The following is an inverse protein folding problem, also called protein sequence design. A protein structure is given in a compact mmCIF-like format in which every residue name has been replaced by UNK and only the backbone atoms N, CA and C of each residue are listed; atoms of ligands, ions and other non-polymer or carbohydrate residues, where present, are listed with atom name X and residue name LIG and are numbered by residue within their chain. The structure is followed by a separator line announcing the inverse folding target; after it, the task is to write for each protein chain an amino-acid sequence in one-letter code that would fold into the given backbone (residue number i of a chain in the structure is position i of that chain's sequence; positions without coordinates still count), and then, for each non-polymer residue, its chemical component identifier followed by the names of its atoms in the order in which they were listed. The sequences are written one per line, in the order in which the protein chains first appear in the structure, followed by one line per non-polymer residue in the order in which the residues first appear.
data_IF_328361256976
#
_entry.id   IF_328361256976
#
_cell.length_a   1.000
_cell.length_b   1.000
_cell.length_c   1.000
_cell.angle_alpha   90.00
_cell.angle_beta   90.00
_cell.angle_gamma   90.00
#
_symmetry.space_group_name_H-M   'P 1'
#
loop_
_entity.id
_entity.type
_entity.pdbx_description
1 polymer ?
#
# COMPACT_ATOMS: atom_id res chain seq x y z
N UNK A 1 -2.32 -1.59 8.13
CA UNK A 1 -1.28 -0.50 6.95
C UNK A 1 -1.48 0.79 6.77
N UNK A 2 -2.99 1.44 7.14
CA UNK A 2 -3.67 2.13 6.85
C UNK A 2 -2.74 3.15 7.94
N UNK A 3 -2.48 2.57 9.47
CA UNK A 3 -1.55 3.40 10.15
C UNK A 3 -0.23 3.65 10.58
N UNK A 4 0.18 2.32 9.88
CA UNK A 4 1.42 2.53 9.23
C UNK A 4 2.24 3.32 8.45
N UNK A 5 1.24 3.71 7.23
CA UNK A 5 1.46 5.03 6.36
C UNK A 5 1.66 6.22 6.65
N UNK A 6 0.40 6.21 7.66
CA UNK A 6 0.21 7.89 8.07
C UNK A 6 1.61 7.92 9.04
N UNK A 7 2.01 6.97 9.56
CA UNK A 7 3.30 7.01 10.86
C UNK A 7 4.39 7.34 10.48
N UNK A 8 4.96 6.90 9.43
CA UNK A 8 5.48 7.06 8.64
C UNK A 8 5.74 8.11 7.75
N UNK A 9 4.70 8.52 7.15
CA UNK A 9 4.05 10.07 6.34
C UNK A 9 4.71 10.88 7.39
N UNK A 10 4.63 10.89 8.69
CA UNK A 10 5.10 11.48 9.78
C UNK A 10 6.44 11.86 10.25
N UNK A 11 6.80 11.08 9.83
CA UNK A 11 8.59 10.97 9.95
C UNK A 11 8.97 10.33 11.51
N UNK A 12 7.14 9.17 12.02
CA UNK A 12 7.97 8.30 12.72
C UNK A 12 8.59 7.33 12.74
N UNK A 13 9.38 6.70 13.26
CA UNK A 13 10.14 5.21 13.08
C UNK A 13 8.75 4.27 13.90
N UNK A 14 8.63 3.20 13.28
CA UNK A 14 7.39 1.77 12.92
C UNK A 14 8.09 0.65 13.43
N UNK A 15 7.54 0.06 14.64
CA UNK A 15 7.89 -1.02 15.04
C UNK A 15 6.69 -2.09 14.86
N UNK A 16 6.83 -3.27 14.33
CA UNK A 16 5.40 -4.66 14.66
C UNK A 16 5.55 -5.80 14.30
N UNK A 17 5.33 -6.71 14.32
CA UNK A 17 5.05 -7.94 14.65
C UNK A 17 4.60 -8.62 13.95
N UNK A 18 5.67 -9.46 12.83
CA UNK A 18 5.16 -10.15 11.78
C UNK A 18 5.37 -11.91 12.06
N UNK A 19 4.90 -12.20 13.56
CA UNK A 19 4.89 -13.84 14.22
C UNK A 19 4.02 -14.16 13.37
N UNK A 20 3.74 -15.68 12.88
CA UNK A 20 2.87 -16.26 12.22
C UNK A 20 1.83 -16.64 13.19
N UNK A 21 1.89 -16.88 14.71
CA UNK A 21 0.30 -16.61 15.40
C UNK A 21 -0.47 -15.66 15.02
N UNK A 22 0.15 -14.56 14.60
CA UNK A 22 -0.88 -13.14 14.24
C UNK A 22 -1.25 -13.23 13.14
N UNK A 23 -0.62 -14.34 12.37
CA UNK A 23 -1.05 -13.50 10.42
C UNK A 23 -1.73 -14.69 10.14
N UNK A 24 -1.28 -15.82 11.25
CA UNK A 24 -2.64 -17.17 10.88
C UNK A 24 -4.26 -16.70 11.58
N UNK A 25 -4.09 -15.87 11.76
CA UNK A 25 -5.99 -14.89 12.46
C UNK A 25 -6.21 -14.02 10.76
N UNK A 26 -5.69 -13.78 10.04
CA UNK A 26 -5.65 -13.18 8.83
C UNK A 26 -6.76 -13.82 7.76
N UNK A 27 -7.66 -13.41 7.27
CA UNK A 27 -8.05 -14.08 6.24
C UNK A 27 -7.55 -14.32 4.95
N UNK A 28 -8.25 -15.37 4.05
CA UNK A 28 -7.62 -15.89 3.01
C UNK A 28 -8.13 -14.99 2.07
N UNK A 29 -7.03 -14.47 1.08
CA UNK A 29 -7.15 -13.72 -0.20
C UNK A 29 -8.17 -14.98 -1.14
N UNK A 30 -9.75 -14.01 -1.55
CA UNK A 30 -10.82 -15.05 -2.24
C UNK A 30 -10.23 -15.20 -3.88
N UNK A 31 -10.41 -15.74 -4.16
CA UNK A 31 -10.38 -16.02 -6.05
C UNK A 31 -10.28 -15.09 -6.77
N UNK A 32 -9.51 -14.80 -7.51
CA UNK A 32 -9.44 -13.75 -8.34
C UNK A 32 -10.57 -13.32 -8.96
N UNK A 33 -11.42 -12.65 -9.35
CA UNK A 33 -13.07 -12.32 -9.87
C UNK A 33 -12.59 -12.20 -11.40
N UNK A 34 -11.32 -11.53 -11.67
CA UNK A 34 -11.51 -10.62 -12.85
C UNK A 34 -11.83 -9.02 -12.45
N UNK A 35 -12.90 -9.15 -11.59
CA UNK A 35 -13.28 -7.62 -11.27
C UNK A 35 -12.09 -6.56 -10.98
N UNK A 36 -12.02 -5.50 -11.53
CA UNK A 36 -10.75 -4.05 -11.48
C UNK A 36 -12.03 -3.02 -10.59
N UNK A 37 -11.02 -2.72 -9.62
CA UNK A 37 -11.97 -1.02 -8.59
C UNK A 37 -10.32 -0.06 -8.96
N UNK A 38 -11.04 1.04 -9.97
CA UNK A 38 -10.62 2.07 -10.08
C UNK A 38 -10.42 3.14 -8.76
N UNK A 39 -9.56 3.25 -8.28
CA UNK A 39 -9.22 4.32 -6.86
C UNK A 39 -8.25 5.85 -7.50
N UNK A 40 -8.82 6.83 -7.70
CA UNK A 40 -8.36 7.83 -7.91
C UNK A 40 -7.21 8.03 -6.13
N UNK A 41 -6.00 8.05 -6.60
CA UNK A 41 -5.00 8.53 -5.22
C UNK A 41 -4.88 10.13 -5.05
N UNK A 42 -5.51 10.78 -3.97
CA UNK A 42 -4.87 12.00 -3.33
C UNK A 42 -4.02 12.54 -2.88
N UNK A 43 -3.46 13.92 -3.44
CA UNK A 43 -2.33 14.21 -2.57
C UNK A 43 -1.99 14.56 -1.29
N UNK A 44 -1.97 13.75 -0.66
CA UNK A 44 -2.06 13.80 0.86
C UNK A 44 -1.12 12.58 1.36
N UNK A 45 -0.95 12.71 2.78
CA UNK A 45 -0.64 11.20 2.85
C UNK A 45 -1.88 10.67 3.34
N UNK A 46 -3.20 11.13 3.76
CA UNK A 46 -4.13 10.18 4.28
C UNK A 46 -4.44 9.52 2.61
N UNK A 47 -4.53 10.38 1.78
CA UNK A 47 -4.76 9.57 0.43
C UNK A 47 -3.99 8.37 0.14
N UNK A 48 -1.90 8.38 0.22
CA UNK A 48 -1.55 7.81 -0.20
C UNK A 48 -1.35 6.40 1.00
N UNK A 49 -2.06 6.90 2.53
CA UNK A 49 -2.81 5.86 3.31
C UNK A 49 -3.61 4.59 2.51
N UNK A 50 -4.65 5.79 2.03
CA UNK A 50 -5.91 5.17 1.74
C UNK A 50 -5.59 4.13 0.62
N UNK A 51 -4.85 4.52 -0.23
CA UNK A 51 -4.45 3.53 -1.56
C UNK A 51 -3.63 2.21 -0.82
N UNK A 52 -3.03 2.15 0.01
CA UNK A 52 -2.08 1.18 0.42
C UNK A 52 -3.79 0.03 1.30
N UNK A 53 -4.70 0.71 1.84
CA UNK A 53 -5.23 -0.02 2.74
C UNK A 53 -6.18 -0.49 1.91
N UNK A 54 -6.77 0.08 0.43
CA UNK A 54 -7.95 -0.49 -0.14
C UNK A 54 -7.29 -1.26 -1.23
N UNK A 55 -5.71 -1.53 -1.85
CA UNK A 55 -5.10 -2.16 -2.37
C UNK A 55 -5.50 -3.65 -1.77
N UNK A 56 -5.45 -3.75 -0.29
CA UNK A 56 -5.58 -4.87 0.42
C UNK A 56 -6.62 -5.37 0.82
N UNK A 57 -7.79 -4.79 1.08
CA UNK A 57 -8.73 -4.90 1.67
C UNK A 57 -9.64 -5.33 -0.05
N UNK A 58 -9.22 -5.15 -1.19
CA UNK A 58 -10.32 -5.38 -2.03
C UNK A 58 -9.21 -6.74 -2.72
N UNK A 59 -8.03 -7.10 -2.30
CA UNK A 59 -7.77 -8.37 -2.51
C UNK A 59 -8.52 -9.51 -1.51
N UNK A 60 -8.77 -8.95 -0.43
CA UNK A 60 -9.27 -10.21 0.54
C UNK A 60 -10.75 -10.43 -0.14
N UNK A 61 -11.11 -9.35 -1.25
CA UNK A 61 -12.22 -9.74 -1.58
C UNK A 61 -12.24 -10.55 -3.24
N UNK A 62 -11.46 -10.49 -3.31
CA UNK A 62 -10.83 -10.75 -4.95
C UNK A 62 -10.72 -10.26 -6.03
N UNK A 63 -10.86 -8.58 -5.83
CA UNK A 63 -10.41 -7.42 -6.40
C UNK A 63 -9.08 -6.72 -6.88
N UNK A 64 -8.88 -6.48 -8.12
CA UNK A 64 -7.61 -5.71 -8.40
C UNK A 64 -7.65 -4.22 -8.31
N UNK A 65 -7.34 -4.05 -7.80
CA UNK A 65 -7.22 -2.32 -7.33
C UNK A 65 -6.13 -1.71 -8.79
N UNK A 66 -6.86 -0.78 -9.47
CA UNK A 66 -6.26 0.30 -10.67
C UNK A 66 -6.56 1.76 -9.68
N UNK A 67 -4.79 2.09 -9.64
CA UNK A 67 -4.61 3.25 -9.66
C UNK A 67 -5.05 4.42 -10.54
N UNK A 68 -5.23 5.95 -10.34
CA UNK A 68 -5.30 7.35 -10.93
C UNK A 68 -4.34 8.12 -10.11
N UNK A 69 -3.05 8.14 -10.45
CA UNK A 69 -2.28 9.13 -9.84
C UNK A 69 -2.10 10.28 -10.39
N UNK A 70 -3.11 10.71 -11.41
CA UNK A 70 -3.19 12.07 -12.12
C UNK A 70 -2.98 13.38 -11.26
N UNK A 71 -3.62 13.21 -9.75
CA UNK A 71 -4.27 14.54 -8.74
C UNK A 71 -2.75 14.64 -8.02
N UNK A 72 -1.26 13.95 -8.16
CA UNK A 72 -0.26 14.24 -7.74
C UNK A 72 0.81 14.77 -8.15
N UNK A 73 0.85 16.04 -6.88
CA UNK A 73 2.34 16.80 -7.88
C UNK A 73 3.47 16.23 -8.40
N UNK A 74 4.04 16.68 -9.26
CA UNK A 74 5.11 16.68 -9.55
C UNK A 74 6.62 16.56 -8.54
N UNK A 75 7.45 15.37 -9.24
CA UNK A 75 8.49 15.41 -8.63
C UNK A 75 8.91 16.74 -8.30
N UNK A 76 9.77 17.29 -7.29
CA UNK A 76 10.41 18.79 -7.11
C UNK A 76 9.18 19.69 -6.73
N UNK A 77 8.29 19.76 -6.62
CA UNK A 77 7.13 20.46 -6.27
C UNK A 77 7.01 21.02 -4.81
N UNK A 78 7.51 22.16 -4.70
CA UNK A 78 7.45 22.26 -3.18
C UNK A 78 6.12 22.24 -2.18
N UNK A 79 6.69 21.45 -1.04
CA UNK A 79 5.73 20.61 0.60
C UNK A 79 5.54 21.86 1.14
N UNK A 80 4.65 22.66 0.89
CA UNK A 80 4.05 23.72 2.35
C UNK A 80 3.73 23.50 3.48
N UNK A 81 3.42 22.12 4.30
CA UNK A 81 3.06 21.34 5.60
C UNK A 81 4.60 20.37 6.44
N UNK A 82 5.67 20.50 5.16
CA UNK A 82 5.93 19.56 5.62
C UNK A 82 7.89 20.03 5.80
N UNK A 83 7.90 20.96 4.37
CA UNK A 83 9.35 21.38 3.95
C UNK A 83 9.58 20.10 2.85
N UNK A 84 10.67 20.71 2.27
CA UNK A 84 11.40 19.96 1.08
C UNK A 84 10.35 20.05 0.09
N UNK A 85 10.70 18.78 -0.78
CA UNK A 85 9.96 18.94 -2.05
C UNK A 85 9.12 17.33 -2.41
N UNK A 86 8.35 17.65 -3.01
CA UNK A 86 7.63 16.16 -3.76
C UNK A 86 8.14 14.80 -4.27
N UNK A 87 8.20 14.02 -4.11
CA UNK A 87 9.13 12.85 -4.72
C UNK A 87 7.89 12.32 -6.23
N UNK A 88 6.77 13.14 -6.69
CA UNK A 88 5.99 12.60 -7.45
C UNK A 88 5.61 11.22 -7.03
N UNK A 89 4.60 10.88 -8.15
CA UNK A 89 4.05 9.67 -7.76
C UNK A 89 4.90 7.99 -8.07
N UNK A 90 6.27 7.98 -8.67
CA UNK A 90 6.95 7.26 -9.16
C UNK A 90 6.74 6.38 -8.42
N UNK A 91 7.56 6.44 -6.71
CA UNK A 91 7.63 5.50 -6.08
C UNK A 91 6.56 4.92 -5.53
N UNK A 92 5.45 5.61 -5.13
CA UNK A 92 4.01 4.90 -4.68
C UNK A 92 3.84 4.24 -6.35
N UNK A 93 3.43 4.32 -7.22
CA UNK A 93 3.26 3.49 -8.46
C UNK A 93 4.39 1.87 -8.15
N UNK A 94 5.53 1.94 -8.14
CA UNK A 94 6.55 1.01 -7.89
C UNK A 94 6.11 0.64 -6.59
N UNK A 95 5.79 0.94 -5.60
CA UNK A 95 5.06 0.29 -4.21
C UNK A 95 3.95 -0.70 -4.30
N UNK A 96 3.03 0.00 -5.39
CA UNK A 96 1.83 -0.64 -5.85
C UNK A 96 2.17 -2.06 -6.32
N UNK A 97 2.75 -1.60 -7.56
CA UNK A 97 3.01 -2.69 -8.53
C UNK A 97 4.02 -4.10 -7.67
N UNK A 98 4.60 -3.42 -6.38
CA UNK A 98 5.45 -4.69 -6.26
C UNK A 98 3.88 -5.04 -4.95
N UNK A 99 3.57 -4.96 -4.09
CA UNK A 99 2.52 -5.32 -3.50
C UNK A 99 1.72 -6.38 -4.39
N UNK A 100 1.34 -6.08 -5.11
CA UNK A 100 0.31 -6.39 -6.37
C UNK A 100 0.94 -7.93 -6.91
N UNK A 101 1.92 -7.89 -6.93
CA UNK A 101 2.97 -9.23 -7.41
C UNK A 101 3.05 -10.16 -6.43
N UNK A 102 2.82 -9.76 -5.05
CA UNK A 102 2.52 -10.27 -4.00
C UNK A 102 1.11 -10.90 -3.59
N UNK A 103 0.18 -9.76 -3.61
CA UNK A 103 -1.11 -10.05 -4.13
C UNK A 103 -1.62 -11.32 -5.14
N UNK A 104 -0.97 -11.06 -6.37
CA UNK A 104 -1.06 -12.23 -7.76
C UNK A 104 -0.90 -13.78 -7.27
N UNK A 105 0.73 -14.20 -6.13
CA UNK A 105 1.07 -15.27 -5.48
C UNK A 105 0.30 -16.03 -4.75
N UNK A 106 -0.89 -14.99 -3.98
CA UNK A 106 -1.34 -15.02 -2.94
C UNK A 106 -2.87 -15.83 -2.65
N UNK A 107 -3.59 -15.13 -4.35
CA UNK A 107 -5.09 -15.95 -4.75
C UNK A 107 -5.37 -16.89 -3.98
N UNK A 108 -6.37 -17.67 -3.27
CA UNK A 108 -7.06 -18.23 -2.97
C UNK A 108 -5.91 -19.07 -1.74
N UNK A 109 -5.07 -18.11 -1.26
CA UNK A 109 -4.37 -18.71 0.12
C UNK A 109 -4.38 -17.53 0.89
N UNK A 110 -3.54 -17.56 2.33
CA UNK A 110 -2.89 -16.92 2.88
C UNK A 110 -1.76 -16.14 3.17
N UNK A 111 -2.08 -15.23 3.56
CA UNK A 111 -0.13 -14.25 3.85
C UNK A 111 0.70 -15.03 4.84
N UNK A 112 1.89 -15.26 4.58
CA UNK A 112 2.73 -15.59 5.37
C UNK A 112 3.56 -14.64 6.09
N UNK A 113 4.50 -14.47 7.23
CA UNK A 113 5.12 -13.42 7.74
C UNK A 113 5.94 -12.97 7.04
N UNK A 114 7.00 -13.30 5.76
CA UNK A 114 7.59 -13.01 4.92
C UNK A 114 6.80 -11.77 3.73
N UNK A 115 5.75 -12.27 3.25
CA UNK A 115 4.55 -11.48 2.37
C UNK A 115 3.94 -9.91 3.31
N UNK A 116 4.50 -10.17 4.53
CA UNK A 116 3.67 -8.96 5.24
C UNK A 116 4.68 -8.44 5.83
N UNK A 117 5.54 -8.55 6.01
CA UNK A 117 7.27 -7.81 6.40
C UNK A 117 7.29 -7.42 4.45
N UNK A 118 7.47 -7.44 3.77
CA UNK A 118 7.59 -7.24 2.19
C UNK A 118 6.74 -6.10 1.94
N UNK A 119 5.52 -6.33 2.01
CA UNK A 119 3.91 -5.39 1.92
C UNK A 119 4.68 -4.18 2.95
N UNK A 120 4.91 -3.85 3.79
CA UNK A 120 5.77 -3.05 5.06
C UNK A 120 6.84 -2.21 4.58
N UNK A 121 7.68 -3.24 3.97
CA UNK A 121 9.07 -2.62 3.47
C UNK A 121 8.79 -2.05 1.97
N UNK A 122 7.87 -2.24 1.13
CA UNK A 122 7.45 -1.43 -0.08
C UNK A 122 6.72 -0.29 0.26
N UNK A 123 5.22 -0.05 1.00
CA UNK A 123 4.83 1.31 1.92
C UNK A 123 6.18 1.70 2.52
N UNK A 124 7.38 1.19 2.85
CA UNK A 124 8.35 2.49 3.47
C UNK A 124 8.90 2.95 2.47
N UNK A 125 9.42 1.94 1.78
CA UNK A 125 9.92 2.95 0.60
C UNK A 125 9.25 3.81 -0.27
N UNK A 126 8.43 3.70 -0.66
CA UNK A 126 7.63 5.02 -0.87
C UNK A 126 7.15 6.67 -0.15
N UNK A 127 7.46 6.03 0.78
CA UNK A 127 7.49 7.20 2.11
C UNK A 127 8.97 8.25 2.26
#
# INVERSE_FOLDING_TARGET
MYDLTLLLGHGVGVGFSVEGRYIEQWPFLSPHTGTKSNVVVQDNIEGWAFSFYIQLVNAFDGIKTVFDYSKIRPAGAPLLTRGGTASGYELLERAHVAIQKILDDRWCTQFDSVDIFDIACHIAGAI
#
